data_IF_246022241046
#
_entry.id   IF_246022241046
#
_cell.length_a   1.000
_cell.length_b   1.000
_cell.length_c   1.000
_cell.angle_alpha   90.00
_cell.angle_beta   90.00
_cell.angle_gamma   90.00
#
_symmetry.space_group_name_H-M   'P 1'
#
loop_
_entity.id
_entity.type
_entity.pdbx_description
1 polymer ?
#
# COMPACT_ATOMS: atom_id res chain seq x y z
N UNK A 1 -29.02 -9.80 0.02
CA UNK A 1 -29.52 -10.94 0.44
C UNK A 1 -29.08 -12.01 -0.35
N UNK A 2 -28.30 -13.04 0.59
CA UNK A 2 -27.41 -13.94 0.19
C UNK A 2 -28.23 -15.34 -0.98
N UNK A 3 -28.00 -15.91 -1.74
CA UNK A 3 -28.78 -16.50 -2.96
C UNK A 3 -29.91 -17.40 -2.24
N UNK A 4 -29.62 -18.23 -1.32
CA UNK A 4 -30.50 -19.56 -0.59
C UNK A 4 -31.67 -18.81 -0.14
N UNK A 5 -31.25 -17.65 0.92
CA UNK A 5 -32.26 -16.71 1.35
C UNK A 5 -33.73 -16.22 0.46
N UNK A 6 -32.82 -15.77 -1.12
CA UNK A 6 -33.38 -15.50 -1.63
C UNK A 6 -34.27 -16.39 -2.53
N UNK A 7 -33.73 -17.36 -2.75
CA UNK A 7 -34.19 -18.81 -3.53
C UNK A 7 -35.74 -19.59 -2.82
N UNK A 8 -35.73 -19.36 -1.43
CA UNK A 8 -36.84 -19.57 -0.42
C UNK A 8 -37.77 -18.77 -0.18
N UNK A 9 -37.94 -17.52 -1.03
CA UNK A 9 -38.20 -15.91 -0.04
C UNK A 9 -37.98 -15.64 1.37
N UNK A 10 -36.98 -16.36 2.12
CA UNK A 10 -36.80 -15.93 3.24
C UNK A 10 -37.57 -17.46 4.38
N UNK A 11 -37.55 -18.46 3.52
CA UNK A 11 -38.21 -19.68 4.00
C UNK A 11 -37.03 -20.67 4.62
N UNK A 12 -35.74 -20.50 4.53
CA UNK A 12 -34.79 -21.78 4.60
C UNK A 12 -34.34 -20.87 5.78
N UNK A 13 -33.17 -21.95 6.68
CA UNK A 13 -32.64 -22.11 7.71
C UNK A 13 -31.51 -21.14 7.36
N UNK A 14 -32.04 -19.63 8.53
CA UNK A 14 -30.72 -18.99 8.35
C UNK A 14 -29.52 -19.15 9.20
N UNK A 15 -28.74 -19.83 8.78
CA UNK A 15 -27.05 -19.81 9.12
C UNK A 15 -26.30 -18.55 8.82
N UNK A 16 -24.92 -18.50 10.12
CA UNK A 16 -24.03 -17.74 9.67
C UNK A 16 -23.25 -17.32 8.51
N UNK A 17 -23.55 -17.83 7.54
CA UNK A 17 -23.08 -18.00 5.79
C UNK A 17 -24.05 -17.38 4.80
N UNK A 18 -25.38 -16.47 5.64
CA UNK A 18 -25.78 -15.54 4.65
C UNK A 18 -25.33 -14.36 5.35
N UNK A 19 -24.79 -14.14 6.92
CA UNK A 19 -23.56 -12.85 6.93
C UNK A 19 -22.62 -12.77 6.53
N UNK A 20 -22.19 -13.89 5.98
CA UNK A 20 -20.61 -14.22 5.32
C UNK A 20 -20.98 -13.96 3.88
N UNK A 21 -22.13 -13.86 3.24
CA UNK A 21 -22.11 -13.74 1.94
C UNK A 21 -22.57 -11.98 2.14
N UNK A 22 -23.35 -11.69 2.92
CA UNK A 22 -23.56 -9.72 3.05
C UNK A 22 -22.53 -9.55 3.61
N UNK A 23 -21.29 -9.62 3.81
CA UNK A 23 -19.98 -9.53 4.29
C UNK A 23 -18.72 -8.90 2.67
N UNK A 24 -19.72 -10.00 1.91
CA UNK A 24 -18.86 -10.00 0.42
C UNK A 24 -19.38 -8.88 -0.24
N UNK A 25 -20.23 -8.28 0.10
CA UNK A 25 -21.24 -7.28 -0.47
C UNK A 25 -20.66 -6.08 0.19
N UNK A 26 -20.48 -6.01 1.42
CA UNK A 26 -20.47 -4.72 2.40
C UNK A 26 -18.66 -4.31 1.38
N UNK A 27 -17.94 -5.83 1.40
CA UNK A 27 -16.04 -5.46 0.79
C UNK A 27 -16.46 -4.73 -0.50
N UNK A 28 -17.32 -5.21 -1.33
CA UNK A 28 -17.61 -4.53 -2.86
C UNK A 28 -17.79 -3.30 -2.34
N UNK A 29 -18.26 -2.70 -1.81
CA UNK A 29 -19.26 -1.38 -1.47
C UNK A 29 -17.81 -0.22 -0.73
N UNK A 30 -16.93 -1.17 -0.14
CA UNK A 30 -15.79 -0.37 0.73
C UNK A 30 -14.99 0.29 -0.29
N UNK A 31 -14.85 -1.18 -1.18
CA UNK A 31 -13.78 -0.93 -2.23
C UNK A 31 -14.18 -0.12 -3.61
N UNK A 32 -15.23 0.31 -4.17
CA UNK A 32 -15.92 1.06 -5.40
C UNK A 32 -16.63 2.07 -4.91
N UNK A 33 -16.92 2.35 -3.27
CA UNK A 33 -17.94 3.47 -2.90
C UNK A 33 -18.86 3.62 -3.75
N UNK A 34 -19.86 2.54 -4.47
CA UNK A 34 -20.72 2.46 -5.04
C UNK A 34 -21.55 1.24 -4.15
N UNK A 35 -23.19 1.54 -4.80
CA UNK A 35 -24.23 0.53 -4.17
C UNK A 35 -23.46 -0.91 -4.88
N UNK A 36 -23.42 -2.21 -4.61
CA UNK A 36 -24.04 -3.50 -5.15
C UNK A 36 -24.85 -3.89 -6.31
N UNK A 37 -24.96 -4.18 -7.46
CA UNK A 37 -25.82 -3.85 -8.54
C UNK A 37 -26.20 -2.42 -8.95
N UNK A 38 -26.09 -1.54 -8.64
CA UNK A 38 -26.33 -0.07 -8.68
C UNK A 38 -26.98 0.25 -10.63
N UNK A 39 -28.07 0.34 -10.47
CA UNK A 39 -28.40 0.38 -11.58
C UNK A 39 -29.01 -1.12 -12.55
N UNK A 40 -29.09 -1.99 -12.05
CA UNK A 40 -29.75 -3.03 -12.37
C UNK A 40 -30.42 -3.34 -11.46
N UNK A 41 -31.88 -3.71 -12.56
CA UNK A 41 -33.19 -3.51 -12.84
C UNK A 41 -33.72 -5.72 -11.80
N UNK A 42 -33.01 -6.48 -12.36
CA UNK A 42 -33.22 -7.40 -12.16
C UNK A 42 -32.74 -8.31 -10.80
N UNK A 43 -32.13 -7.42 -9.89
CA UNK A 43 -31.12 -7.86 -8.81
C UNK A 43 -30.68 -9.77 -8.92
N UNK A 44 -32.25 -9.70 -8.17
CA UNK A 44 -32.56 -10.64 -7.45
C UNK A 44 -32.02 -12.15 -8.67
N UNK A 45 -32.37 -12.11 -9.67
CA UNK A 45 -32.00 -13.45 -10.84
C UNK A 45 -31.07 -13.06 -10.87
N UNK A 46 -30.06 -12.15 -11.22
CA UNK A 46 -28.62 -11.99 -11.38
C UNK A 46 -28.11 -12.68 -10.45
N UNK A 47 -28.69 -12.52 -8.98
CA UNK A 47 -27.77 -13.15 -7.79
C UNK A 47 -27.96 -14.82 -7.46
N UNK A 48 -29.11 -15.35 -8.37
CA UNK A 48 -29.69 -16.69 -8.42
C UNK A 48 -28.57 -17.37 -9.34
N UNK A 49 -28.32 -16.97 -10.50
CA UNK A 49 -27.78 -17.27 -11.55
C UNK A 49 -26.26 -17.36 -11.34
N UNK A 50 -26.16 -16.55 -10.22
CA UNK A 50 -24.32 -16.43 -9.72
C UNK A 50 -23.85 -15.14 -10.40
N UNK A 51 -24.33 -14.42 -10.74
CA UNK A 51 -24.02 -13.03 -11.00
C UNK A 51 -23.29 -12.29 -9.91
N UNK A 52 -22.28 -11.48 -9.96
CA UNK A 52 -21.62 -10.86 -8.61
C UNK A 52 -21.79 -9.14 -9.47
N UNK A 53 -21.45 -8.19 -8.66
CA UNK A 53 -21.91 -6.69 -9.25
C UNK A 53 -20.13 -6.65 -9.80
N UNK A 54 -20.21 -5.72 -10.89
CA UNK A 54 -19.17 -5.69 -11.48
C UNK A 54 -17.83 -5.04 -11.00
N UNK A 55 -16.72 -5.10 -11.06
CA UNK A 55 -15.45 -4.37 -10.88
C UNK A 55 -14.76 -3.66 -12.51
N UNK A 56 -14.53 -2.65 -12.06
CA UNK A 56 -13.85 -2.14 -13.38
C UNK A 56 -12.30 -2.08 -13.53
N UNK A 57 -11.85 -1.90 -14.21
CA UNK A 57 -9.99 -2.60 -14.43
C UNK A 57 -9.56 -1.72 -13.07
N UNK A 58 -9.57 -0.66 -12.71
CA UNK A 58 -9.15 0.29 -11.52
C UNK A 58 -9.24 -0.78 -10.46
N UNK A 59 -10.19 -1.56 -10.25
CA UNK A 59 -10.54 -2.43 -8.59
C UNK A 59 -9.44 -3.56 -8.78
N UNK A 60 -9.63 -3.61 -9.94
CA UNK A 60 -8.64 -5.24 -10.40
C UNK A 60 -7.48 -4.87 -10.83
N UNK A 61 -6.63 -4.12 -10.65
CA UNK A 61 -5.62 -3.06 -10.84
C UNK A 61 -4.13 -4.41 -9.71
N UNK A 62 -4.85 -4.53 -8.38
CA UNK A 62 -4.56 -4.14 -7.39
C UNK A 62 -4.65 -5.87 -6.44
N UNK A 63 -3.54 -6.63 -6.57
CA UNK A 63 -4.10 -7.58 -5.75
C UNK A 63 -4.33 -7.58 -4.46
N UNK A 64 -5.24 -7.71 -3.65
CA UNK A 64 -5.32 -7.46 -2.65
C UNK A 64 -6.34 -8.91 -2.00
N UNK A 65 -5.27 -9.17 -0.95
CA UNK A 65 -6.28 -10.42 0.16
C UNK A 65 -8.30 -10.32 0.28
N UNK A 66 -8.43 -8.90 0.18
CA UNK A 66 -9.29 -7.79 0.34
C UNK A 66 -10.63 -8.54 -0.48
N UNK A 67 -10.14 -8.15 -2.11
CA UNK A 67 -10.83 -8.91 -3.52
C UNK A 67 -10.73 -10.61 -3.02
N UNK A 68 -9.72 -10.94 -2.76
CA UNK A 68 -9.63 -12.81 -2.54
C UNK A 68 -10.85 -13.45 -1.09
N UNK A 69 -10.93 -12.02 -0.26
CA UNK A 69 -11.49 -12.84 0.86
C UNK A 69 -13.05 -12.17 0.41
N UNK A 70 -13.03 -10.91 -0.29
CA UNK A 70 -14.65 -10.34 -1.46
C UNK A 70 -15.40 -11.63 -1.71
N UNK A 71 -14.38 -12.47 -2.43
CA UNK A 71 -14.41 -13.41 -4.03
C UNK A 71 -14.97 -14.39 -2.63
N UNK A 72 -14.41 -14.98 -1.56
CA UNK A 72 -15.05 -16.61 -0.79
C UNK A 72 -16.09 -16.07 -0.25
N UNK A 73 -16.22 -14.84 0.17
CA UNK A 73 -17.30 -14.59 1.00
C UNK A 73 -18.22 -14.00 0.51
N UNK A 74 -18.64 -14.20 -0.84
CA UNK A 74 -19.60 -13.99 -1.76
C UNK A 74 -20.13 -15.07 -2.94
N UNK A 75 -19.38 -16.05 -2.37
CA UNK A 75 -19.66 -17.31 -2.97
C UNK A 75 -20.82 -18.03 -3.11
N UNK A 76 -21.74 -18.23 -4.18
CA UNK A 76 -22.75 -19.15 -4.58
C UNK A 76 -22.99 -20.40 -3.32
N UNK A 77 -22.43 -20.97 -3.27
CA UNK A 77 -22.57 -22.28 -1.91
C UNK A 77 -22.04 -21.95 -0.52
N UNK A 78 -22.82 -21.76 0.10
CA UNK A 78 -23.15 -21.55 1.29
C UNK A 78 -21.39 -22.14 1.82
N UNK A 79 -21.32 -23.41 1.45
CA UNK A 79 -20.02 -24.34 1.72
C UNK A 79 -18.80 -23.55 1.97
N UNK A 80 -18.61 -23.23 0.80
CA UNK A 80 -17.27 -22.63 0.20
C UNK A 80 -16.87 -21.16 0.81
N UNK A 81 -18.13 -20.24 1.49
CA UNK A 81 -17.62 -19.34 2.15
C UNK A 81 -17.24 -19.54 3.19
N UNK A 82 -16.20 -18.95 4.13
CA UNK A 82 -15.48 -18.70 5.00
C UNK A 82 -16.42 -19.18 6.25
N UNK A 83 -16.07 -19.22 7.42
CA UNK A 83 -16.81 -18.68 8.59
C UNK A 83 -16.09 -17.43 8.93
N UNK A 84 -17.32 -16.71 10.38
CA UNK A 84 -16.55 -15.36 11.01
C UNK A 84 -15.65 -15.64 11.14
N UNK A 85 -14.90 -16.64 12.03
CA UNK A 85 -13.64 -17.07 12.69
C UNK A 85 -12.11 -16.44 11.57
N UNK A 86 -12.78 -17.40 10.16
CA UNK A 86 -11.75 -17.32 9.19
C UNK A 86 -11.40 -15.77 8.50
N UNK A 87 -12.42 -14.95 8.46
CA UNK A 87 -12.56 -13.80 7.84
C UNK A 87 -12.16 -13.25 8.92
N UNK A 88 -12.01 -13.04 9.96
CA UNK A 88 -11.13 -12.00 11.14
C UNK A 88 -9.61 -12.52 10.89
N UNK A 89 -9.50 -13.73 10.87
CA UNK A 89 -8.01 -14.52 10.56
C UNK A 89 -7.87 -14.20 9.37
N UNK A 90 -7.78 -14.02 8.31
CA UNK A 90 -7.66 -13.00 7.17
C UNK A 90 -7.43 -12.65 7.49
N UNK A 91 -8.50 -11.22 7.90
CA UNK A 91 -8.66 -9.84 7.82
C UNK A 91 -6.85 -9.53 9.08
N UNK A 92 -6.98 -9.76 9.75
CA UNK A 92 -5.77 -9.82 10.79
C UNK A 92 -4.62 -10.09 10.15
N UNK A 93 -4.57 -10.72 8.75
CA UNK A 93 -3.15 -10.98 8.43
C UNK A 93 -2.34 -9.32 8.09
N UNK A 94 -1.25 -9.39 8.35
CA UNK A 94 -0.66 -7.97 7.57
C UNK A 94 -0.80 -7.64 6.34
N UNK A 95 -0.89 -8.56 5.56
CA UNK A 95 -0.96 -8.68 4.25
C UNK A 95 -2.17 -8.33 4.03
N UNK A 96 -3.52 -7.84 4.43
CA UNK A 96 -4.72 -8.22 4.64
C UNK A 96 -4.98 -6.34 4.04
N UNK A 97 -4.59 -5.51 5.05
CA UNK A 97 -4.75 -3.93 4.33
C UNK A 97 -3.49 -3.52 3.33
N UNK A 98 -2.90 -4.10 2.73
CA UNK A 98 -2.21 -3.40 1.46
C UNK A 98 -2.71 -3.04 0.49
N UNK A 99 -3.70 -2.15 0.48
CA UNK A 99 -4.61 -1.67 -1.01
C UNK A 99 -3.86 -0.11 -0.94
N UNK A 100 -3.40 0.23 0.00
CA UNK A 100 -2.96 1.98 -0.02
C UNK A 100 -1.35 2.19 -0.52
N UNK A 101 -0.11 1.24 0.45
CA UNK A 101 0.97 1.19 0.82
C UNK A 101 1.51 0.19 -0.69
N UNK A 102 1.57 0.03 -1.29
CA UNK A 102 2.18 -0.96 -2.59
C UNK A 102 2.63 0.27 -3.07
N UNK A 103 3.87 0.33 -3.56
CA UNK A 103 4.23 1.41 -4.73
C UNK A 103 5.45 0.44 -5.41
N UNK A 104 5.13 0.26 -6.95
CA UNK A 104 6.33 -0.34 -7.66
C UNK A 104 7.04 0.91 -8.29
N UNK A 105 8.38 0.83 -7.58
CA UNK A 105 9.33 1.67 -8.19
C UNK A 105 9.61 1.65 -10.27
N UNK A 106 9.42 2.82 -10.63
CA UNK A 106 9.68 2.60 -12.24
C UNK A 106 10.87 1.88 -12.97
N UNK A 107 11.33 0.89 -12.06
CA UNK A 107 12.76 0.40 -12.50
C UNK A 107 12.85 -1.16 -11.48
N UNK A 108 13.46 -1.98 -11.58
CA UNK A 108 14.02 -3.17 -11.32
C UNK A 108 15.00 -2.90 -10.56
N UNK A 109 15.98 -2.16 -10.45
CA UNK A 109 17.30 -2.02 -9.55
C UNK A 109 16.70 -2.58 -7.82
N UNK A 110 17.69 -2.75 -7.33
CA UNK A 110 17.26 -3.20 -5.86
C UNK A 110 17.56 -1.85 -4.78
N UNK A 111 17.06 -1.35 -4.26
CA UNK A 111 16.70 -0.58 -3.47
C UNK A 111 17.92 -1.11 -2.17
N UNK A 112 18.87 -0.27 -1.97
CA UNK A 112 20.37 -0.72 -0.81
C UNK A 112 20.00 -0.99 0.23
N UNK A 113 19.46 0.27 0.51
CA UNK A 113 19.44 1.18 1.96
C UNK A 113 18.34 2.07 2.13
N UNK A 114 17.73 2.50 3.33
CA UNK A 114 16.83 2.77 3.34
C UNK A 114 17.29 4.60 4.48
N UNK A 115 16.84 5.72 4.23
CA UNK A 115 16.21 6.92 5.15
C UNK A 115 15.20 7.02 5.30
N UNK A 116 14.69 7.83 6.61
CA UNK A 116 13.18 8.37 6.90
C UNK A 116 13.49 9.78 7.75
N UNK A 117 12.89 10.60 6.94
CA UNK A 117 12.99 11.89 7.68
C UNK A 117 11.29 12.27 7.90
N UNK A 118 11.28 12.73 9.37
CA UNK A 118 10.36 13.06 9.37
C UNK A 118 9.65 14.63 9.35
N UNK A 119 8.73 14.91 8.91
CA UNK A 119 8.50 16.45 8.31
C UNK A 119 6.84 17.08 9.36
N UNK A 120 7.08 17.02 10.63
CA UNK A 120 5.82 17.57 11.00
C UNK A 120 5.32 18.85 10.66
N UNK A 121 5.72 19.18 10.30
CA UNK A 121 4.52 20.92 9.68
C UNK A 121 4.86 20.84 8.08
N UNK A 122 4.63 19.52 7.00
CA UNK A 122 4.83 19.95 5.85
C UNK A 122 2.94 19.92 5.37
N UNK A 123 2.22 19.02 5.99
CA UNK A 123 0.70 19.53 5.82
C UNK A 123 -0.03 20.11 6.47
N UNK A 124 -1.04 19.86 6.73
CA UNK A 124 -2.27 20.50 7.78
C UNK A 124 -1.91 20.37 9.30
N UNK A 125 -2.55 21.23 9.71
CA UNK A 125 -2.10 21.07 11.43
C UNK A 125 -2.72 19.93 11.85
N UNK A 126 -1.48 18.73 12.46
CA UNK A 126 -1.83 17.52 13.38
C UNK A 126 -1.22 16.47 12.17
N UNK A 127 -1.16 16.60 10.66
CA UNK A 127 -1.06 15.73 10.03
C UNK A 127 0.82 15.48 10.37
N UNK A 128 1.30 14.13 10.32
CA UNK A 128 2.07 14.17 10.43
C UNK A 128 2.82 13.52 9.07
N UNK A 129 3.56 13.75 8.33
CA UNK A 129 4.40 13.34 7.00
C UNK A 129 5.83 12.75 7.26
N UNK A 130 6.36 12.29 6.23
CA UNK A 130 7.52 11.61 6.34
C UNK A 130 8.02 11.42 5.05
N UNK A 131 9.18 11.67 4.94
CA UNK A 131 9.85 11.11 3.12
C UNK A 131 10.78 10.09 3.43
N UNK A 132 10.21 8.69 2.90
CA UNK A 132 11.04 8.33 2.56
C UNK A 132 12.13 7.99 1.51
N UNK A 133 13.24 7.98 1.92
CA UNK A 133 14.57 7.90 0.89
C UNK A 133 14.75 6.00 0.74
N UNK A 134 14.53 6.38 -0.38
CA UNK A 134 15.37 4.62 -1.29
C UNK A 134 16.27 4.99 -2.31
N UNK A 135 17.96 4.97 -1.62
CA UNK A 135 18.94 5.14 -2.53
C UNK A 135 18.96 3.57 -2.74
N UNK A 136 18.92 3.51 -4.23
CA UNK A 136 19.39 2.35 -5.42
C UNK A 136 20.04 1.72 -6.25
N UNK A 137 20.45 0.43 -6.30
CA UNK A 137 21.87 -0.03 -7.08
C UNK A 137 22.62 0.37 -8.29
N UNK A 138 21.59 1.18 -9.03
CA UNK A 138 21.44 1.89 -10.06
C UNK A 138 21.80 3.80 -10.34
N UNK A 139 22.81 4.00 -9.18
CA UNK A 139 22.86 5.52 -8.33
C UNK A 139 21.74 6.31 -8.74
N UNK A 140 20.63 5.92 -8.36
CA UNK A 140 19.46 6.73 -8.09
C UNK A 140 18.39 6.51 -6.62
N UNK A 141 18.11 7.50 -6.33
CA UNK A 141 17.22 7.39 -4.77
C UNK A 141 15.85 8.09 -5.54
N UNK A 142 14.92 7.04 -4.91
CA UNK A 142 13.61 7.21 -5.09
C UNK A 142 13.13 8.38 -3.03
N UNK A 143 12.18 8.81 -3.97
CA UNK A 143 12.05 9.53 -2.33
C UNK A 143 10.44 9.78 -2.59
N UNK A 144 9.48 8.90 -1.25
CA UNK A 144 8.12 8.96 -1.38
C UNK A 144 7.98 9.85 -0.72
N UNK A 145 7.41 10.65 -0.43
CA UNK A 145 6.41 11.90 0.56
C UNK A 145 5.41 11.00 0.92
N UNK A 146 5.11 10.85 2.30
CA UNK A 146 3.93 10.08 2.63
C UNK A 146 3.83 10.74 3.78
N UNK A 147 2.17 10.60 4.25
CA UNK A 147 1.09 11.02 5.36
C UNK A 147 0.48 9.79 6.77
N UNK A 148 -0.04 10.10 7.50
CA UNK A 148 -1.11 9.26 7.68
C UNK A 148 -2.37 9.11 7.41
N UNK A 149 -2.24 9.77 6.02
CA UNK A 149 -3.47 9.68 5.11
C UNK A 149 -3.01 8.71 3.68
N UNK A 150 -1.65 8.21 3.59
CA UNK A 150 -1.14 7.67 2.32
C UNK A 150 -0.54 8.98 1.61
N UNK A 151 0.27 8.30 0.54
CA UNK A 151 1.47 8.82 -0.49
C UNK A 151 0.48 10.08 -1.09
N UNK A 152 1.52 11.06 -0.96
CA UNK A 152 1.65 12.76 -1.52
C UNK A 152 2.31 12.77 -2.81
N UNK A 153 3.54 12.10 -2.64
CA UNK A 153 4.32 12.42 -4.09
C UNK A 153 5.75 11.56 -4.23
N UNK A 154 5.78 11.29 -5.01
CA UNK A 154 6.90 10.62 -5.69
C UNK A 154 7.84 11.19 -6.23
N UNK A 155 9.07 11.17 -6.34
CA UNK A 155 10.20 11.60 -7.18
C UNK A 155 11.69 10.74 -7.02
N UNK A 156 12.55 10.82 -8.30
CA UNK A 156 13.57 10.46 -8.37
C UNK A 156 14.90 11.37 -8.49
N UNK A 157 16.46 11.24 -7.82
CA UNK A 157 17.07 11.91 -7.74
C UNK A 157 18.38 10.93 -8.17
N UNK A 158 19.00 10.91 -9.17
CA UNK A 158 20.53 10.84 -9.64
C UNK A 158 21.23 10.78 -8.69
N UNK A 159 22.18 10.32 -8.49
CA UNK A 159 23.24 9.81 -7.30
C UNK A 159 24.45 9.79 -8.22
N UNK A 160 25.45 10.86 -7.63
CA UNK A 160 27.00 10.68 -8.67
C UNK A 160 27.83 9.04 -8.53
N UNK A 161 27.50 8.69 -7.84
CA UNK A 161 27.73 7.14 -7.73
C UNK A 161 26.95 6.25 -6.98
N UNK A 162 27.43 4.77 -7.22
CA UNK A 162 26.27 4.06 -6.76
C UNK A 162 26.06 3.82 -5.16
N UNK A 163 24.57 4.33 -4.39
CA UNK A 163 24.81 4.38 -2.89
C UNK A 163 24.90 3.04 -2.43
N UNK A 164 25.35 3.06 -1.21
CA UNK A 164 26.03 1.46 -0.24
C UNK A 164 24.90 1.40 0.98
N UNK A 165 25.01 2.85 1.79
CA UNK A 165 24.51 2.81 2.76
C UNK A 165 23.58 4.37 2.54
N UNK A 166 22.44 4.84 3.60
CA UNK A 166 21.55 5.80 4.41
C UNK A 166 21.39 5.95 5.24
N UNK A 167 21.14 7.01 6.45
CA UNK A 167 20.57 6.99 7.45
C UNK A 167 20.30 8.48 7.33
N UNK A 168 19.34 8.76 8.98
CA UNK A 168 19.08 10.07 9.05
C UNK A 168 19.81 10.01 10.36
N UNK A 169 20.40 11.73 9.95
CA UNK A 169 20.86 12.72 11.32
C UNK A 169 20.02 13.95 11.37
N UNK A 170 19.84 14.11 12.55
CA UNK A 170 19.84 15.51 13.14
C UNK A 170 18.12 15.83 11.69
N UNK A 171 17.26 15.54 11.54
CA UNK A 171 16.61 15.46 10.10
C UNK A 171 17.43 15.62 8.90
N UNK A 172 18.60 15.64 8.72
CA UNK A 172 19.65 15.30 7.30
C UNK A 172 19.49 14.15 7.06
N UNK A 173 19.17 13.63 5.72
CA UNK A 173 19.56 12.74 5.47
C UNK A 173 21.30 12.23 4.85
N UNK A 174 22.04 11.11 5.08
CA UNK A 174 23.49 10.93 4.93
C UNK A 174 23.65 9.56 4.07
N UNK A 175 24.04 9.80 2.75
CA UNK A 175 24.40 8.61 1.83
C UNK A 175 25.59 7.92 1.97
N UNK A 176 25.97 6.95 2.29
CA UNK A 176 27.34 6.54 1.47
C UNK A 176 27.42 5.68 0.28
N UNK A 177 28.48 5.85 -0.33
CA UNK A 177 28.63 5.44 -1.73
C UNK A 177 29.65 4.17 -1.54
N UNK A 178 29.60 3.88 -3.19
CA UNK A 178 30.45 2.21 -3.10
C UNK A 178 32.35 3.16 -3.27
N UNK A 179 32.49 4.53 -3.31
CA UNK A 179 33.85 4.54 -3.35
C UNK A 179 34.09 5.51 -2.29
N UNK A 180 33.92 5.17 -0.82
CA UNK A 180 33.59 5.62 0.56
C UNK A 180 33.43 7.05 0.39
N UNK A 181 33.06 8.04 -0.18
CA UNK A 181 32.41 9.18 0.03
C UNK A 181 30.82 9.24 0.62
N UNK A 182 31.00 10.49 1.34
CA UNK A 182 29.64 10.91 2.04
C UNK A 182 29.15 12.05 1.63
N UNK A 183 27.53 12.14 1.39
CA UNK A 183 26.55 12.75 1.00
C UNK A 183 25.92 13.17 1.70
N UNK A 184 25.91 14.75 2.29
CA UNK A 184 24.58 15.09 3.47
C UNK A 184 23.51 16.33 2.48
N UNK A 185 22.52 15.27 2.64
CA UNK A 185 20.79 16.08 2.53
C UNK A 185 20.29 16.97 3.00
N UNK A 186 19.52 18.18 2.50
CA UNK A 186 19.03 18.48 3.37
C UNK A 186 17.37 18.64 3.46
N UNK A 187 16.42 18.28 3.80
CA UNK A 187 15.15 18.03 3.59
C UNK A 187 14.54 18.98 3.21
N UNK A 188 14.61 20.57 3.53
CA UNK A 188 14.06 21.83 3.47
C UNK A 188 14.19 22.24 2.16
N UNK A 189 15.13 22.05 1.40
CA UNK A 189 15.18 22.70 0.11
C UNK A 189 15.77 21.06 -0.81
N UNK A 190 14.43 21.40 -1.91
CA UNK A 190 14.72 20.18 -3.36
C UNK A 190 15.72 20.92 -4.54
N UNK A 191 16.62 21.67 -3.91
CA UNK A 191 18.12 21.87 -3.93
C UNK A 191 18.79 21.01 -2.96
N UNK A 192 19.32 19.81 -3.46
CA UNK A 192 20.35 18.73 -2.93
C UNK A 192 21.74 19.83 -2.94
N UNK A 193 21.57 19.95 -1.43
CA UNK A 193 22.93 20.93 -1.40
C UNK A 193 24.40 20.17 -1.03
N UNK A 194 25.35 19.47 -2.18
CA UNK A 194 26.15 18.21 -1.75
C UNK A 194 26.97 19.20 -0.67
N UNK A 195 27.15 18.53 0.39
CA UNK A 195 28.54 18.74 1.24
C UNK A 195 29.21 17.75 1.27
N UNK A 196 29.88 17.50 0.32
CA UNK A 196 31.19 16.30 0.43
C UNK A 196 32.12 16.36 1.41
N UNK A 197 31.76 15.14 2.47
CA UNK A 197 33.41 15.01 3.67
C UNK A 197 34.12 14.38 2.73
N UNK A 198 34.95 14.30 2.37
CA UNK A 198 36.36 13.01 2.41
C UNK A 198 36.91 12.86 3.70
N UNK A 199 36.83 11.43 3.87
CA UNK A 199 36.93 10.83 5.12
C UNK A 199 38.60 10.39 4.91
N UNK A 200 38.66 10.28 3.53
CA UNK A 200 40.56 9.74 3.20
C UNK A 200 41.39 11.04 3.73
N UNK A 201 41.04 12.18 3.43
CA UNK A 201 41.71 13.50 3.95
C UNK A 201 42.33 13.84 5.23
N UNK A 202 41.29 13.06 5.90
CA UNK A 202 41.47 13.74 7.35
C UNK A 202 42.20 13.01 8.40
N UNK A 203 42.40 11.30 7.46
CA UNK A 203 43.63 10.41 8.54
C UNK A 203 45.02 10.65 8.45
N UNK A 204 45.28 11.31 7.76
CA UNK A 204 46.77 11.99 6.79
C UNK A 204 47.51 12.88 7.59
N UNK A 205 47.14 13.71 8.52
CA UNK A 205 48.07 14.81 9.44
C UNK A 205 47.79 14.70 10.64
N UNK A 206 48.56 13.53 11.70
CA UNK A 206 48.51 13.80 13.10
C UNK A 206 49.63 12.32 12.79
N UNK A 207 51.17 13.06 13.06
CA UNK A 207 52.49 13.09 13.49
C UNK A 207 53.32 14.40 13.86
#
# INVERSE_FOLDING_TARGET
>A
MAPEIMRYNGEEEYTEKVDCFSFGMFIYELLTLHQPFEGHESVKECILEGGRPPLTYRETLYPSYMLDLMVLCWSQSPRDRPSASQIVSIASAPEFTHLCDTVSLSHLAPVVSTAVVLLPNFAEEGVHSAELWLPCSNSRCDLLLASDRGWLQYSTHSMPQRPTVACTVEGNVWIGDCVGQIHGYHSENQQIGEKLVDLATQAGTNH
#
